data_IF_143983102079
#
_entry.id   IF_143983102079
#
_cell.length_a   1.000
_cell.length_b   1.000
_cell.length_c   1.000
_cell.angle_alpha   90.00
_cell.angle_beta   90.00
_cell.angle_gamma   90.00
#
_symmetry.space_group_name_H-M   'P 1'
#
loop_
_entity.id
_entity.type
_entity.pdbx_description
1 polymer ?
#
# COMPACT_ATOMS: atom_id res chain seq x y z
N UNK A 1 7.47 5.74 -13.70
CA UNK A 1 6.44 5.13 -14.39
C UNK A 1 6.39 3.53 -13.66
N UNK A 2 7.51 3.42 -13.49
CA UNK A 2 7.39 1.92 -13.27
C UNK A 2 6.98 1.33 -11.67
N UNK A 3 6.78 2.36 -10.87
CA UNK A 3 7.26 2.83 -9.54
C UNK A 3 5.68 1.91 -8.93
N UNK A 4 4.35 2.47 -9.51
CA UNK A 4 3.37 2.44 -8.79
C UNK A 4 2.96 0.98 -8.93
N UNK A 5 3.39 -0.13 -10.08
CA UNK A 5 2.74 -1.53 -9.75
C UNK A 5 3.38 -2.38 -8.77
N UNK A 6 4.37 -1.87 -8.13
CA UNK A 6 4.70 -2.91 -7.19
C UNK A 6 3.34 -2.87 -5.62
N UNK A 7 2.89 -1.81 -5.03
CA UNK A 7 2.11 -1.26 -4.13
C UNK A 7 0.77 -1.95 -4.76
N UNK A 8 0.10 -1.75 -6.14
CA UNK A 8 -0.74 -1.99 -6.72
C UNK A 8 -1.14 -3.83 -6.49
N UNK A 9 -0.12 -4.42 -6.91
CA UNK A 9 0.31 -5.81 -6.88
C UNK A 9 -0.09 -6.29 -5.65
N UNK A 10 0.61 -5.63 -4.81
CA UNK A 10 0.67 -6.26 -3.12
C UNK A 10 -0.79 -5.64 -2.39
N UNK A 11 -1.71 -4.32 -3.22
CA UNK A 11 -2.82 -4.52 -2.96
C UNK A 11 -3.99 -5.61 -3.37
N UNK A 12 -3.76 -5.91 -4.37
CA UNK A 12 -4.15 -7.34 -4.99
C UNK A 12 -4.19 -8.39 -4.40
N UNK A 13 -2.75 -8.80 -3.86
CA UNK A 13 -2.61 -9.89 -3.45
C UNK A 13 -3.56 -10.15 -1.81
N UNK A 14 -3.53 -8.55 -1.34
CA UNK A 14 -3.91 -8.67 0.20
C UNK A 14 -5.71 -9.00 -0.04
N UNK A 15 -6.32 -8.20 -0.83
CA UNK A 15 -7.77 -8.29 -0.89
C UNK A 15 -8.29 -9.59 -1.55
N UNK A 16 -7.39 -10.26 -2.16
CA UNK A 16 -7.69 -11.87 -2.89
C UNK A 16 -7.81 -12.69 -1.71
N UNK A 17 -6.33 -12.64 -1.23
CA UNK A 17 -6.07 -13.43 -0.05
C UNK A 17 -6.52 -13.53 0.75
N UNK A 18 -7.32 -12.34 1.99
CA UNK A 18 -7.55 -12.16 2.89
C UNK A 18 -9.53 -13.25 2.31
N UNK A 19 -10.25 -12.90 1.42
CA UNK A 19 -11.33 -13.66 1.24
C UNK A 19 -10.86 -15.02 1.20
N UNK A 20 -9.99 -15.53 0.68
CA UNK A 20 -9.39 -17.16 0.46
C UNK A 20 -9.17 -17.55 2.08
N UNK A 21 -8.57 -16.59 2.75
CA UNK A 21 -8.46 -17.30 3.70
C UNK A 21 -9.39 -17.62 4.51
N UNK A 22 -10.61 -16.49 5.17
CA UNK A 22 -11.59 -16.83 5.62
C UNK A 22 -12.56 -17.76 5.19
N UNK A 23 -12.96 -18.20 3.93
CA UNK A 23 -13.99 -18.98 3.24
C UNK A 23 -14.84 -18.82 3.03
N UNK A 24 -15.78 -19.32 2.44
CA UNK A 24 -17.55 -19.25 1.65
C UNK A 24 -18.23 -18.37 2.87
N UNK A 25 -17.79 -17.57 3.72
CA UNK A 25 -18.77 -16.94 4.59
C UNK A 25 -19.58 -15.66 3.75
N UNK A 26 -20.21 -15.32 3.03
CA UNK A 26 -20.76 -13.92 2.63
C UNK A 26 -21.52 -12.97 3.53
N UNK A 27 -21.97 -13.24 4.51
CA UNK A 27 -22.12 -12.87 5.58
C UNK A 27 -20.74 -11.88 6.07
N UNK A 28 -20.31 -12.98 6.82
CA UNK A 28 -18.95 -12.62 7.49
C UNK A 28 -17.97 -11.61 6.51
N UNK A 29 -17.69 -12.17 5.42
CA UNK A 29 -16.88 -11.31 4.10
C UNK A 29 -17.50 -9.34 4.21
N UNK A 30 -18.85 -9.65 4.11
CA UNK A 30 -19.65 -8.63 4.02
C UNK A 30 -19.20 -7.46 4.89
N UNK A 31 -19.39 -7.73 6.46
CA UNK A 31 -18.65 -7.29 7.53
C UNK A 31 -17.32 -6.87 7.71
N UNK A 32 -16.36 -7.95 7.12
CA UNK A 32 -14.94 -7.37 7.42
C UNK A 32 -14.84 -7.04 5.80
N UNK A 33 -14.86 -6.78 4.52
CA UNK A 33 -14.31 -6.34 3.63
C UNK A 33 -13.93 -5.09 3.83
N UNK A 34 -15.26 -3.74 4.45
CA UNK A 34 -14.35 -2.68 4.38
C UNK A 34 -13.03 -2.26 5.40
N UNK A 35 -13.36 -2.94 6.18
CA UNK A 35 -11.67 -2.96 7.34
C UNK A 35 -10.68 -3.59 6.40
N UNK A 36 -10.91 -4.59 5.93
CA UNK A 36 -9.71 -4.95 4.72
C UNK A 36 -9.33 -4.07 4.10
N UNK A 37 -10.54 -3.72 3.24
CA UNK A 37 -10.07 -2.55 2.18
C UNK A 37 -9.01 -1.80 2.53
N UNK A 38 -9.32 -0.94 3.60
CA UNK A 38 -8.73 0.56 4.20
C UNK A 38 -7.32 0.02 4.40
N UNK A 39 -7.35 -1.22 5.59
CA UNK A 39 -6.05 -1.97 5.47
C UNK A 39 -5.31 -2.48 4.61
N UNK A 40 -5.71 -2.59 3.78
CA UNK A 40 -4.60 -2.90 2.56
C UNK A 40 -4.73 -1.62 1.82
N UNK A 41 -4.83 -0.71 1.55
CA UNK A 41 -5.03 0.20 0.67
C UNK A 41 -3.86 1.08 1.42
N UNK A 42 -3.94 1.39 3.00
CA UNK A 42 -2.81 1.84 4.12
C UNK A 42 -1.27 0.94 4.20
N UNK A 43 -1.79 -0.25 3.86
CA UNK A 43 -0.01 -1.15 3.60
C UNK A 43 0.36 -0.60 2.57
N UNK A 44 -0.66 -0.80 1.45
CA UNK A 44 0.13 -0.23 0.09
C UNK A 44 0.80 1.15 -0.18
N UNK A 45 0.14 1.79 0.78
CA UNK A 45 0.42 3.44 0.72
C UNK A 45 1.94 3.72 1.57
N UNK A 46 1.82 2.74 2.42
CA UNK A 46 3.07 2.33 3.42
C UNK A 46 4.27 2.11 2.34
N UNK A 47 4.47 1.19 1.76
CA UNK A 47 5.42 1.00 0.50
C UNK A 47 5.31 1.54 -0.58
N UNK A 48 4.09 1.93 -1.08
CA UNK A 48 4.50 3.32 -1.72
C UNK A 48 5.59 4.71 -1.44
N UNK A 49 5.14 5.09 -0.13
CA UNK A 49 5.82 6.18 0.59
C UNK A 49 6.72 5.56 0.61
N UNK A 50 7.28 4.47 1.07
CA UNK A 50 8.76 4.23 1.65
C UNK A 50 9.80 3.94 0.25
N UNK A 51 9.45 3.94 -0.89
CA UNK A 51 9.74 3.67 -2.39
C UNK A 51 10.47 5.05 -3.01
N UNK A 52 8.90 6.03 -2.27
CA UNK A 52 8.92 8.05 -2.66
C UNK A 52 10.55 8.34 -2.01
N UNK A 53 10.16 8.27 -0.91
CA UNK A 53 10.96 8.37 0.35
C UNK A 53 12.93 8.16 -0.28
N UNK A 54 12.88 6.43 -0.37
CA UNK A 54 14.04 6.07 -0.90
C UNK A 54 14.79 6.76 -2.39
N UNK A 55 13.91 7.10 -3.05
CA UNK A 55 14.47 7.86 -4.58
C UNK A 55 13.88 9.34 -4.20
N UNK A 56 13.59 9.80 -3.22
CA UNK A 56 14.16 11.50 -2.70
C UNK A 56 15.63 11.67 -2.10
N UNK A 57 15.50 10.30 -1.71
CA UNK A 57 17.23 10.28 -0.82
C UNK A 57 18.44 10.14 -1.74
N UNK A 58 17.71 9.66 -2.93
CA UNK A 58 18.87 9.34 -3.69
C UNK A 58 19.03 10.05 -4.49
N UNK A 59 17.81 10.85 -5.17
CA UNK A 59 17.88 11.69 -5.97
C UNK A 59 18.72 13.94 -5.24
N UNK A 60 18.76 13.37 -3.65
CA UNK A 60 19.01 14.52 -3.27
C UNK A 60 17.86 15.70 -2.69
N UNK A 61 16.88 15.65 -3.61
CA UNK A 61 15.69 16.28 -2.71
C UNK A 61 15.32 16.43 -1.48
N UNK A 62 15.95 15.40 -0.45
CA UNK A 62 15.69 15.81 0.89
C UNK A 62 16.60 16.47 1.56
N UNK A 63 17.93 16.99 0.97
CA UNK A 63 19.00 17.06 1.28
C UNK A 63 18.96 18.63 0.87
N UNK A 64 18.24 18.95 -0.14
CA UNK A 64 17.73 20.10 -0.60
C UNK A 64 16.24 20.90 0.49
N UNK A 65 15.28 19.90 0.28
CA UNK A 65 14.58 20.75 1.31
C UNK A 65 15.05 20.92 3.09
N UNK A 66 16.18 20.26 3.49
CA UNK A 66 16.61 20.17 4.44
C UNK A 66 17.51 21.54 4.78
N UNK A 67 17.86 22.21 3.44
CA UNK A 67 18.48 23.55 3.48
C UNK A 67 17.40 24.93 2.88
N UNK A 68 15.92 24.35 3.07
CA UNK A 68 15.09 25.59 2.87
C UNK A 68 15.14 26.21 4.23
N UNK A 69 15.22 27.37 4.21
CA UNK A 69 15.41 28.40 5.11
C UNK A 69 13.94 28.36 6.30
#
# INVERSE_FOLDING_TARGET
>A
GADIAGPLWFFLMVITLFPLSVGPQPQLLARIAPGIIQVAALLASLLALERLFRDDLQDGSLEQLMLLP
#
